data_IF_647458051460
#
_entry.id   IF_647458051460
#
_cell.length_a   1.000
_cell.length_b   1.000
_cell.length_c   1.000
_cell.angle_alpha   90.00
_cell.angle_beta   90.00
_cell.angle_gamma   90.00
#
_symmetry.space_group_name_H-M   'P 1'
#
loop_
_entity.id
_entity.type
_entity.pdbx_description
1 polymer ?
#
# COMPACT_ATOMS: atom_id res chain seq x y z
N UNK A 1 40.60 6.05 4.32
CA UNK A 1 39.95 7.47 5.14
C UNK A 1 38.94 7.04 5.71
N UNK A 2 39.22 7.87 7.44
CA UNK A 2 38.29 7.33 8.56
C UNK A 2 36.88 8.48 7.47
N UNK A 3 35.98 7.51 7.86
CA UNK A 3 34.78 8.27 7.31
C UNK A 3 33.84 8.84 8.49
N UNK A 4 34.25 8.66 9.76
CA UNK A 4 33.71 9.26 11.00
C UNK A 4 34.15 10.93 10.89
N UNK A 5 34.74 11.13 10.56
CA UNK A 5 35.27 12.21 10.09
C UNK A 5 34.50 13.57 9.55
N UNK A 6 33.22 12.64 8.64
CA UNK A 6 32.86 13.19 7.66
C UNK A 6 32.13 14.83 8.06
N UNK A 7 32.08 15.79 7.63
CA UNK A 7 31.79 17.21 8.08
C UNK A 7 29.99 17.22 7.93
N UNK A 8 29.54 17.66 9.10
CA UNK A 8 28.25 17.60 9.48
C UNK A 8 27.14 18.18 7.93
N UNK A 9 27.89 19.59 7.18
CA UNK A 9 27.21 19.89 6.15
C UNK A 9 27.21 18.83 4.92
N UNK A 10 28.28 18.49 4.92
CA UNK A 10 28.33 16.67 3.85
C UNK A 10 27.15 15.73 4.18
N UNK A 11 26.88 15.80 5.67
CA UNK A 11 26.02 14.53 5.70
C UNK A 11 24.75 15.34 5.94
N UNK A 12 24.92 16.43 5.65
CA UNK A 12 23.44 16.88 5.85
C UNK A 12 23.09 17.18 4.10
N UNK A 13 23.85 17.30 3.40
CA UNK A 13 23.90 17.31 1.86
C UNK A 13 23.42 15.80 1.39
N UNK A 14 24.19 14.65 2.11
CA UNK A 14 23.55 13.69 1.61
C UNK A 14 22.15 13.27 1.97
N UNK A 15 22.41 13.25 3.20
CA UNK A 15 20.41 12.65 3.97
C UNK A 15 19.49 14.15 3.38
N UNK A 16 19.81 15.19 2.63
CA UNK A 16 18.94 15.58 1.78
C UNK A 16 18.69 15.40 0.24
N UNK A 17 19.52 14.30 0.04
CA UNK A 17 19.27 13.74 -1.36
C UNK A 17 18.47 12.43 -1.31
N UNK A 18 18.36 11.80 -0.16
CA UNK A 18 17.50 10.24 0.82
C UNK A 18 16.14 10.70 0.47
N UNK A 19 15.39 9.85 -0.35
CA UNK A 19 14.26 9.23 -0.55
C UNK A 19 12.92 9.20 0.35
N UNK A 20 13.67 8.51 1.29
CA UNK A 20 13.37 7.74 2.30
C UNK A 20 13.88 7.58 3.45
N UNK A 21 12.68 7.57 4.81
CA UNK A 21 13.88 7.71 5.86
C UNK A 21 14.73 6.46 6.39
N UNK A 22 14.34 5.33 5.54
CA UNK A 22 15.39 4.68 5.64
C UNK A 22 17.02 4.72 5.73
N UNK A 23 16.64 5.56 3.91
CA UNK A 23 18.69 5.74 4.11
C UNK A 23 19.06 6.60 5.10
N UNK A 24 18.07 7.64 5.49
CA UNK A 24 18.66 8.64 6.95
C UNK A 24 18.75 7.12 8.04
N UNK A 25 18.23 6.36 8.60
CA UNK A 25 18.49 5.18 9.58
C UNK A 25 19.61 4.67 9.13
N UNK A 26 19.83 4.36 7.49
CA UNK A 26 21.32 3.69 7.64
C UNK A 26 22.35 4.20 7.68
N UNK A 27 21.79 5.77 7.20
CA UNK A 27 23.26 6.77 7.45
C UNK A 27 23.61 6.83 8.46
N UNK A 28 22.45 7.26 9.54
CA UNK A 28 22.84 7.48 11.00
C UNK A 28 23.70 6.07 11.48
N UNK A 29 23.18 4.90 11.05
CA UNK A 29 23.75 3.70 11.78
C UNK A 29 24.99 3.48 11.52
N UNK A 30 25.94 4.38 10.53
CA UNK A 30 27.06 4.15 10.00
C UNK A 30 28.80 4.09 11.52
N UNK A 31 28.19 5.38 12.51
CA UNK A 31 28.78 4.99 13.41
C UNK A 31 28.17 6.44 14.35
N UNK A 32 28.64 6.41 15.36
CA UNK A 32 27.99 7.60 16.67
C UNK A 32 28.19 8.64 16.31
N UNK A 33 29.38 9.21 15.55
CA UNK A 33 29.45 10.78 15.52
C UNK A 33 28.50 11.06 13.83
N UNK A 34 27.93 10.26 13.23
CA UNK A 34 27.30 10.54 12.33
C UNK A 34 25.69 10.15 12.66
N UNK A 35 25.10 9.55 13.96
CA UNK A 35 24.46 9.54 14.61
C UNK A 35 23.90 10.82 15.31
N UNK A 36 25.04 11.16 16.13
CA UNK A 36 25.13 12.71 16.36
C UNK A 36 24.64 13.58 15.65
N UNK A 37 25.73 13.42 14.37
CA UNK A 37 25.70 14.49 13.14
C UNK A 37 24.26 15.30 12.59
N UNK A 38 23.82 14.18 12.42
CA UNK A 38 22.52 13.90 11.84
C UNK A 38 21.55 14.04 13.22
N UNK A 39 20.58 14.98 13.32
CA UNK A 39 19.33 14.85 14.26
C UNK A 39 18.34 13.42 13.74
N UNK A 40 17.67 12.82 14.67
CA UNK A 40 16.71 12.48 13.63
C UNK A 40 16.07 13.56 13.40
N UNK A 41 15.92 14.30 12.18
CA UNK A 41 15.15 14.67 10.96
C UNK A 41 13.50 14.13 11.61
N UNK A 42 13.02 13.96 12.27
CA UNK A 42 11.15 13.73 12.82
C UNK A 42 10.73 14.80 11.35
N UNK A 43 11.60 15.64 11.27
CA UNK A 43 10.77 16.63 10.10
C UNK A 43 10.76 15.62 8.67
N UNK A 44 9.93 14.60 8.78
CA UNK A 44 8.86 15.16 7.88
C UNK A 44 8.66 15.28 6.41
N UNK A 45 10.32 15.18 5.36
CA UNK A 45 10.43 15.48 3.85
C UNK A 45 9.71 13.96 3.38
N UNK A 46 10.27 12.96 3.88
CA UNK A 46 10.50 11.05 3.31
C UNK A 46 9.52 10.38 3.69
N UNK A 47 9.30 10.66 5.30
CA UNK A 47 8.01 9.48 5.35
C UNK A 47 6.98 10.92 5.56
N UNK A 48 5.57 10.26 4.71
CA UNK A 48 4.06 10.78 4.95
C UNK A 48 3.86 12.37 5.83
N UNK A 49 4.29 13.42 4.16
CA UNK A 49 3.83 14.19 4.84
C UNK A 49 1.92 14.36 5.14
N UNK A 50 1.78 14.53 6.03
CA UNK A 50 0.30 14.37 6.57
C UNK A 50 0.08 15.82 6.19
N UNK A 51 -0.39 16.07 4.37
CA UNK A 51 -1.37 17.66 4.15
C UNK A 51 -2.54 17.57 4.85
N UNK A 52 -3.24 18.54 5.50
CA UNK A 52 -4.15 18.79 5.73
C UNK A 52 -4.75 19.14 4.74
N UNK A 53 -5.97 18.54 3.98
CA UNK A 53 -6.64 19.29 2.91
C UNK A 53 -7.72 19.63 3.53
N UNK A 54 -8.98 20.89 3.10
CA UNK A 54 -10.36 20.75 3.27
C UNK A 54 -10.64 19.30 2.69
N UNK A 55 -12.07 19.32 3.97
CA UNK A 55 -13.33 18.06 4.08
C UNK A 55 -13.78 18.21 2.59
N UNK A 56 -14.46 17.18 2.01
CA UNK A 56 -15.24 17.40 0.79
C UNK A 56 -16.02 18.71 0.69
N UNK A 57 -16.12 19.92 0.05
CA UNK A 57 -17.21 20.61 -0.02
C UNK A 57 -18.12 20.55 -0.56
N UNK A 58 -18.05 19.38 -1.91
CA UNK A 58 -19.19 19.47 -2.79
C UNK A 58 -19.77 17.80 -1.76
N UNK A 59 -21.43 18.01 -2.58
CA UNK A 59 -22.44 16.89 -1.91
C UNK A 59 -21.81 15.65 -2.05
N UNK A 60 -21.50 14.78 -1.30
CA UNK A 60 -22.19 14.95 0.52
C UNK A 60 -21.56 15.85 0.91
N UNK A 61 -22.47 16.82 1.36
CA UNK A 61 -21.46 17.48 2.65
C UNK A 61 -21.44 16.54 3.75
N UNK A 62 -20.07 17.08 4.43
CA UNK A 62 -20.39 16.21 5.81
C UNK A 62 -20.11 16.78 7.10
N UNK A 63 -21.11 16.88 7.71
CA UNK A 63 -20.94 17.43 9.27
C UNK A 63 -20.16 16.57 9.71
N UNK A 64 -18.82 16.75 10.29
CA UNK A 64 -17.68 16.95 11.01
C UNK A 64 -16.51 17.93 11.17
N UNK A 65 -15.69 17.05 10.80
CA UNK A 65 -14.47 17.69 10.93
C UNK A 65 -13.98 19.16 9.69
N UNK A 66 -13.60 19.85 9.97
CA UNK A 66 -13.21 20.75 8.63
C UNK A 66 -12.25 20.16 7.82
N UNK A 67 -11.52 19.46 8.12
CA UNK A 67 -10.01 18.56 7.01
C UNK A 67 -9.84 17.39 7.08
N UNK A 68 -9.72 16.86 6.33
CA UNK A 68 -9.09 15.55 6.14
C UNK A 68 -7.68 15.57 5.80
N UNK A 69 -7.09 14.68 5.92
CA UNK A 69 -5.79 14.35 6.50
C UNK A 69 -5.00 13.26 5.26
N UNK A 70 -4.26 14.05 4.52
CA UNK A 70 -3.70 12.91 3.59
C UNK A 70 -2.20 12.26 4.18
N UNK A 71 -2.28 10.81 4.23
CA UNK A 71 -1.21 10.31 4.46
C UNK A 71 -0.50 9.70 3.05
N UNK A 72 0.62 9.86 3.45
CA UNK A 72 1.65 8.98 2.57
C UNK A 72 2.47 8.10 3.16
N UNK A 73 2.40 6.79 2.76
CA UNK A 73 2.85 5.58 3.77
C UNK A 73 3.10 4.68 2.53
N UNK A 74 4.84 5.15 3.08
CA UNK A 74 5.86 4.21 2.33
C UNK A 74 6.12 2.94 2.04
N UNK A 75 5.70 1.83 1.45
CA UNK A 75 5.80 0.52 1.51
C UNK A 75 7.12 -0.04 1.04
N UNK A 76 7.70 -1.04 1.64
CA UNK A 76 9.30 -1.38 1.33
C UNK A 76 9.51 -2.47 1.48
N UNK A 77 10.24 -3.74 1.46
CA UNK A 77 10.70 -4.66 1.61
C UNK A 77 12.10 -4.89 2.76
N UNK A 78 11.65 -5.41 3.94
CA UNK A 78 12.83 -6.24 4.92
C UNK A 78 13.34 -7.25 4.54
N UNK A 79 14.58 -6.88 3.82
CA UNK A 79 15.43 -8.49 3.47
C UNK A 79 16.28 -8.41 4.90
N UNK A 80 16.32 -9.52 5.53
CA UNK A 80 17.07 -10.50 6.66
C UNK A 80 17.26 -11.70 6.08
N UNK A 81 19.17 -11.75 6.59
CA UNK A 81 19.68 -13.20 6.84
C UNK A 81 18.91 -14.05 7.48
N UNK A 82 18.59 -14.82 7.61
CA UNK A 82 18.17 -16.15 8.88
C UNK A 82 19.11 -18.17 8.52
N UNK A 83 18.80 -18.29 9.44
CA UNK A 83 19.58 -19.84 8.69
C UNK A 83 19.26 -20.76 7.93
N UNK A 84 18.63 -20.55 7.46
CA UNK A 84 17.56 -21.53 6.17
C UNK A 84 17.41 -19.88 4.84
N UNK A 85 18.60 -19.08 4.80
CA UNK A 85 18.69 -18.17 4.27
C UNK A 85 17.85 -16.78 3.49
N UNK A 86 18.14 -15.86 3.03
CA UNK A 86 17.41 -15.03 2.80
C UNK A 86 15.66 -15.03 3.14
N UNK A 87 15.39 -13.64 3.79
CA UNK A 87 13.91 -14.03 3.90
C UNK A 87 13.41 -12.62 3.95
N UNK A 88 12.05 -12.04 3.69
CA UNK A 88 11.82 -10.93 3.42
C UNK A 88 10.66 -10.46 4.07
N UNK A 89 10.58 -9.21 4.58
CA UNK A 89 9.00 -8.65 5.76
C UNK A 89 8.73 -7.33 4.46
N UNK A 90 7.52 -7.91 4.10
CA UNK A 90 6.31 -7.02 3.19
C UNK A 90 6.04 -5.81 4.67
N UNK A 91 6.24 -4.61 4.37
CA UNK A 91 5.71 -3.78 5.17
C UNK A 91 5.78 -2.47 4.94
N UNK A 92 4.76 -1.85 5.91
CA UNK A 92 4.33 -0.17 5.12
C UNK A 92 4.50 0.45 7.08
N UNK A 93 4.85 1.58 6.50
CA UNK A 93 5.25 2.55 8.09
C UNK A 93 4.06 3.53 8.43
N UNK A 94 3.62 4.03 9.17
CA UNK A 94 3.15 4.97 9.40
C UNK A 94 3.33 5.58 10.80
N UNK A 95 3.46 6.98 10.69
CA UNK A 95 3.47 7.54 11.96
C UNK A 95 2.68 7.87 13.34
N UNK A 96 2.72 7.84 14.48
CA UNK A 96 1.53 8.25 15.33
C UNK A 96 1.58 9.71 15.64
N UNK A 97 0.53 10.42 16.37
CA UNK A 97 0.23 11.16 16.85
C UNK A 97 1.46 11.23 18.03
N UNK A 98 2.26 10.79 18.40
CA UNK A 98 3.00 10.65 19.52
C UNK A 98 4.76 10.22 18.84
N UNK A 99 4.84 10.84 17.26
CA UNK A 99 5.90 10.51 17.06
C UNK A 99 6.48 9.38 17.00
N UNK A 100 5.60 8.11 17.76
CA UNK A 100 6.24 6.78 17.60
C UNK A 100 5.66 6.22 16.02
N UNK A 101 6.63 5.37 15.30
CA UNK A 101 6.54 4.66 14.30
C UNK A 101 5.77 3.12 14.21
N UNK A 102 4.74 3.53 13.49
CA UNK A 102 4.37 1.99 13.77
C UNK A 102 4.44 1.59 12.31
N UNK A 103 4.91 0.21 12.23
CA UNK A 103 4.61 -0.97 11.54
C UNK A 103 3.35 -1.29 10.85
N UNK A 104 2.75 -1.29 9.49
CA UNK A 104 1.34 -1.97 9.24
C UNK A 104 1.98 -3.24 8.09
N UNK A 105 1.08 -3.88 8.47
CA UNK A 105 1.66 -5.46 7.42
C UNK A 105 -0.11 -5.47 6.09
N UNK A 106 0.83 -4.95 4.87
CA UNK A 106 -0.83 -5.73 3.87
C UNK A 106 -0.92 -6.42 3.88
N UNK A 107 -1.29 -7.61 5.05
CA UNK A 107 -2.03 -8.76 4.72
C UNK A 107 -3.04 -8.92 5.98
N UNK A 108 -2.58 -8.15 7.22
CA UNK A 108 -3.32 -8.16 8.47
C UNK A 108 -4.04 -6.89 8.48
N UNK A 109 -5.71 -6.81 8.47
CA UNK A 109 -6.76 -5.67 9.32
C UNK A 109 -6.60 -5.71 10.42
N UNK A 110 -5.66 -6.77 11.32
CA UNK A 110 -5.69 -7.08 12.74
C UNK A 110 -5.02 -6.49 13.51
N UNK A 111 -5.64 -5.63 14.81
CA UNK A 111 -4.91 -5.06 16.17
C UNK A 111 -3.66 -5.96 16.58
N UNK A 112 -3.43 -6.89 15.60
CA UNK A 112 -2.78 -8.37 16.40
C UNK A 112 -0.99 -8.50 16.52
N UNK A 113 -0.42 -6.95 16.17
CA UNK A 113 0.98 -6.63 16.43
C UNK A 113 0.62 -6.09 18.10
N UNK A 114 0.59 -6.65 18.74
CA UNK A 114 0.95 -6.20 20.37
C UNK A 114 2.21 -5.49 20.33
N UNK A 115 1.45 -4.70 21.12
CA UNK A 115 2.29 -3.47 21.38
C UNK A 115 3.75 -3.25 21.77
N UNK A 116 4.89 -2.73 20.95
CA UNK A 116 6.17 -2.72 21.62
C UNK A 116 7.58 -3.68 20.54
N UNK A 117 6.85 -4.10 19.74
CA UNK A 117 7.71 -4.55 18.35
C UNK A 117 8.67 -3.52 18.14
N UNK A 118 9.97 -3.38 18.22
CA UNK A 118 10.91 -2.93 17.79
C UNK A 118 11.99 -3.42 16.73
N UNK A 119 11.71 -2.90 15.06
CA UNK A 119 12.72 -3.52 14.56
C UNK A 119 13.75 -3.35 14.47
N UNK A 120 14.61 -4.23 14.19
CA UNK A 120 16.22 -4.01 14.16
C UNK A 120 16.58 -3.80 12.67
N UNK A 121 16.91 -2.81 12.56
CA UNK A 121 17.04 -2.25 10.53
C UNK A 121 18.89 -2.05 10.52
N UNK A 122 19.26 -2.56 11.95
CA UNK A 122 20.71 -2.50 11.33
C UNK A 122 21.43 -3.56 10.91
N UNK A 123 20.56 -4.99 10.63
CA UNK A 123 20.89 -6.65 10.01
C UNK A 123 20.14 -6.48 8.09
N UNK A 124 19.41 -5.37 8.41
CA UNK A 124 18.61 -5.73 7.48
C UNK A 124 18.99 -4.44 5.91
N UNK A 125 18.31 -5.29 4.93
CA UNK A 125 18.31 -4.57 3.72
C UNK A 125 17.31 -3.77 4.07
N UNK A 126 16.67 -2.23 3.39
CA UNK A 126 15.17 -2.24 3.06
C UNK A 126 15.33 -1.87 1.36
N UNK A 127 14.50 -2.16 0.69
CA UNK A 127 14.31 -2.32 -0.27
C UNK A 127 12.86 -1.49 -0.77
N UNK A 128 12.82 0.16 -0.68
CA UNK A 128 11.67 0.74 -0.87
C UNK A 128 11.02 0.40 -2.45
N UNK A 129 9.62 -0.14 -1.81
CA UNK A 129 8.75 -0.07 -3.40
C UNK A 129 7.51 1.13 -3.42
N UNK A 130 7.69 2.11 -3.02
CA UNK A 130 7.09 3.31 -3.18
C UNK A 130 6.02 3.39 -2.30
N UNK A 131 4.92 4.40 -3.07
CA UNK A 131 3.93 4.45 -1.42
C UNK A 131 2.59 4.58 -1.80
N UNK A 132 2.13 4.38 -0.78
CA UNK A 132 0.77 3.78 -0.74
C UNK A 132 -0.59 5.48 -0.18
N UNK A 133 -1.22 6.44 -0.73
CA UNK A 133 -1.78 7.39 -0.39
C UNK A 133 -3.08 6.93 0.28
N UNK A 134 -3.62 7.46 1.60
CA UNK A 134 -4.80 7.45 1.96
C UNK A 134 -5.53 8.76 2.56
N UNK A 135 -6.64 9.19 2.72
CA UNK A 135 -7.28 10.62 2.87
C UNK A 135 -7.73 9.66 4.22
N UNK A 136 -7.33 10.24 5.68
CA UNK A 136 -8.35 9.93 6.79
C UNK A 136 -9.00 11.50 7.20
N UNK A 137 -10.88 11.25 7.34
CA UNK A 137 -11.64 12.25 8.10
C UNK A 137 -12.10 11.69 8.77
N UNK A 138 -12.70 12.24 9.29
CA UNK A 138 -13.76 12.30 10.88
C UNK A 138 -15.58 12.26 9.94
N UNK A 139 -16.24 11.67 9.88
CA UNK A 139 -17.62 12.24 9.23
C UNK A 139 -19.07 11.65 10.44
N UNK A 140 -20.42 12.67 10.22
CA UNK A 140 -20.59 12.10 10.87
C UNK A 140 -22.25 11.21 10.23
N UNK A 141 -21.87 9.80 9.89
CA UNK A 141 -23.15 9.19 9.50
C UNK A 141 -24.19 8.97 10.30
N UNK A 142 -25.33 8.84 9.37
CA UNK A 142 -26.77 7.52 9.72
C UNK A 142 -26.80 6.67 9.34
N UNK A 143 -26.87 5.70 10.11
CA UNK A 143 -26.61 4.02 9.45
C UNK A 143 -27.76 3.32 9.96
N UNK A 144 -28.75 2.83 9.49
CA UNK A 144 -30.12 1.80 10.26
C UNK A 144 -30.43 2.33 11.96
N UNK A 145 -30.72 4.07 11.42
CA UNK A 145 -31.07 4.85 13.11
C UNK A 145 -30.21 5.06 14.02
N UNK A 146 -28.92 5.29 13.24
CA UNK A 146 -27.61 5.69 15.03
C UNK A 146 -26.81 6.48 13.86
N UNK A 147 -27.25 7.38 14.60
CA UNK A 147 -25.67 8.66 13.87
C UNK A 147 -24.92 8.45 15.11
N UNK A 148 -23.53 8.47 14.20
CA UNK A 148 -22.28 8.15 14.62
C UNK A 148 -21.31 9.20 14.33
N UNK A 149 -20.42 9.35 14.56
CA UNK A 149 -19.25 9.93 13.96
C UNK A 149 -18.40 8.96 13.83
N UNK A 150 -17.74 8.42 12.74
CA UNK A 150 -16.79 7.58 12.26
C UNK A 150 -16.14 7.99 11.55
N UNK A 151 -14.68 7.15 11.68
CA UNK A 151 -13.30 7.57 11.14
C UNK A 151 -13.45 6.79 9.77
N UNK A 152 -13.07 7.74 8.75
CA UNK A 152 -12.95 7.05 7.46
C UNK A 152 -11.78 7.09 7.22
N UNK A 153 -10.82 6.04 6.51
CA UNK A 153 -9.70 5.80 6.08
C UNK A 153 -9.86 5.22 4.45
N UNK A 154 -9.37 6.25 3.63
CA UNK A 154 -9.51 5.83 2.08
C UNK A 154 -8.61 5.49 1.51
N UNK A 155 -8.33 4.66 0.35
CA UNK A 155 -7.06 4.33 -0.37
C UNK A 155 -7.61 5.53 -1.74
N UNK A 156 -6.56 6.06 -2.17
CA UNK A 156 -6.79 7.36 -3.02
C UNK A 156 -5.46 7.47 -3.94
N UNK A 157 -5.89 7.59 -5.06
CA UNK A 157 -4.46 8.03 -6.46
C UNK A 157 -4.39 9.57 -5.79
N UNK A 158 -2.87 9.44 -6.01
CA UNK A 158 -1.96 10.49 -5.56
C UNK A 158 -1.15 10.59 -7.35
N UNK A 159 -1.18 12.07 -7.89
CA UNK A 159 -0.48 12.21 -8.87
C UNK A 159 0.16 13.91 -8.82
N UNK A 160 1.73 13.82 -9.06
CA UNK A 160 2.30 15.06 -8.61
C UNK A 160 1.41 15.64 -10.20
N UNK A 161 1.66 16.62 -10.68
CA UNK A 161 1.22 17.75 -11.33
C UNK A 161 2.50 18.52 -12.18
N UNK A 162 2.79 19.17 -13.21
CA UNK A 162 4.09 20.18 -13.81
C UNK A 162 3.46 21.09 -12.99
N UNK A 163 4.55 22.03 -12.79
CA UNK A 163 4.39 23.18 -12.27
C UNK A 163 5.52 23.63 -11.99
N UNK A 164 5.89 25.13 -12.23
CA UNK A 164 7.34 26.29 -12.01
C UNK A 164 7.99 25.08 -10.45
N UNK A 165 7.15 25.37 -9.57
CA UNK A 165 7.67 25.19 -8.13
C UNK A 165 8.17 23.71 -7.96
N UNK A 166 7.42 22.25 -8.86
CA UNK A 166 6.90 20.97 -8.69
C UNK A 166 6.17 20.79 -7.48
N UNK A 167 5.48 22.00 -6.58
CA UNK A 167 4.49 21.56 -5.42
C UNK A 167 3.31 21.06 -6.04
N UNK A 168 2.49 21.10 -7.12
CA UNK A 168 1.32 20.76 -7.39
C UNK A 168 1.00 19.35 -7.46
N UNK A 169 -0.27 18.91 -7.23
CA UNK A 169 -0.34 17.40 -6.98
C UNK A 169 -2.05 17.34 -6.99
N UNK A 170 -2.61 16.45 -7.82
CA UNK A 170 -3.91 16.01 -8.08
C UNK A 170 -4.01 14.72 -6.84
N UNK A 171 -5.20 14.53 -6.24
CA UNK A 171 -5.35 13.19 -5.58
C UNK A 171 -7.16 13.10 -6.22
N UNK A 172 -7.34 11.84 -6.42
CA UNK A 172 -8.64 11.24 -6.76
C UNK A 172 -9.19 10.21 -5.41
N UNK A 173 -10.07 10.90 -4.59
CA UNK A 173 -10.44 9.67 -4.01
C UNK A 173 -12.00 9.33 -3.66
N UNK A 174 -12.06 8.09 -4.06
CA UNK A 174 -13.77 7.36 -3.71
C UNK A 174 -14.36 8.04 -2.22
N UNK A 175 -15.64 8.54 -2.21
CA UNK A 175 -16.22 9.21 -0.97
C UNK A 175 -17.59 8.67 -1.36
N UNK A 176 -18.05 8.04 -0.60
CA UNK A 176 -19.42 7.43 -0.40
C UNK A 176 -20.38 7.09 -1.26
N UNK A 177 -19.33 6.83 -2.41
CA UNK A 177 -19.79 6.37 -3.66
C UNK A 177 -19.96 7.05 -5.09
N UNK A 178 -19.10 8.20 -4.42
CA UNK A 178 -18.98 9.88 -5.61
C UNK A 178 -17.50 9.62 -5.76
N UNK A 179 -16.98 9.82 -7.11
CA UNK A 179 -15.48 10.16 -7.17
C UNK A 179 -15.26 11.59 -7.30
N UNK A 180 -14.09 11.90 -5.73
CA UNK A 180 -14.07 13.54 -5.89
C UNK A 180 -12.25 14.05 -6.26
N UNK A 181 -12.14 15.04 -7.30
CA UNK A 181 -10.58 15.15 -7.14
C UNK A 181 -10.45 16.53 -6.52
N UNK A 182 -9.22 16.22 -5.26
CA UNK A 182 -8.27 17.46 -5.25
C UNK A 182 -7.37 17.66 -6.26
N UNK A 183 -7.36 19.00 -6.26
CA UNK A 183 -5.98 19.96 -6.80
C UNK A 183 -5.37 20.92 -6.13
N UNK A 184 -4.39 20.89 -5.57
CA UNK A 184 -3.50 21.67 -4.81
C UNK A 184 -3.49 22.75 -5.22
N UNK A 185 -3.60 23.18 -6.34
CA UNK A 185 -3.46 24.68 -7.11
C UNK A 185 -5.00 25.77 -6.59
N UNK A 186 -6.29 24.76 -6.71
CA UNK A 186 -7.71 25.03 -6.58
C UNK A 186 -8.17 25.17 -5.10
N UNK A 187 -7.00 24.44 -3.90
CA UNK A 187 -7.41 24.07 -2.94
C UNK A 187 -8.68 23.38 -2.42
N UNK A 188 -9.22 22.94 -3.79
CA UNK A 188 -10.39 22.32 -3.17
C UNK A 188 -11.45 20.49 -3.57
N UNK A 189 -11.60 19.84 -2.78
CA UNK A 189 -12.72 18.98 -3.46
C UNK A 189 -13.30 19.35 -4.84
N UNK A 190 -13.70 18.66 -5.88
CA UNK A 190 -14.24 18.93 -6.91
C UNK A 190 -14.94 17.77 -7.41
N UNK A 191 -16.27 17.43 -7.44
CA UNK A 191 -17.08 16.18 -7.85
C UNK A 191 -16.55 15.97 -9.23
N UNK A 192 -15.96 14.39 -9.44
CA UNK A 192 -15.97 14.27 -11.02
C UNK A 192 -16.87 14.31 -11.64
N UNK A 193 -17.79 14.45 -12.90
CA UNK A 193 -18.93 14.15 -13.11
C UNK A 193 -18.81 13.16 -14.20
N UNK A 194 -19.22 11.87 -14.32
CA UNK A 194 -19.50 10.61 -15.19
C UNK A 194 -20.63 9.90 -14.84
N UNK A 195 -20.51 9.03 -15.36
CA UNK A 195 -21.68 7.54 -15.36
C UNK A 195 -21.13 6.48 -14.57
N UNK A 196 -20.49 6.82 -13.75
CA UNK A 196 -20.17 6.54 -12.16
C UNK A 196 -21.26 5.97 -11.46
N UNK A 197 -21.56 4.37 -11.27
CA UNK A 197 -22.39 3.52 -10.01
C UNK A 197 -21.74 3.50 -8.98
N UNK A 198 -20.59 2.66 -9.46
CA UNK A 198 -19.76 2.32 -7.68
C UNK A 198 -18.39 1.79 -8.76
N UNK A 199 -17.32 2.19 -7.65
CA UNK A 199 -15.66 1.77 -7.84
C UNK A 199 -15.12 0.77 -7.09
N UNK A 200 -14.36 0.18 -7.51
CA UNK A 200 -13.86 -1.07 -7.06
C UNK A 200 -12.02 -0.79 -6.19
N UNK A 201 -11.60 0.11 -7.20
CA UNK A 201 -9.69 0.19 -7.40
C UNK A 201 -9.52 1.56 -8.26
N UNK A 202 -9.05 2.18 -7.06
CA UNK A 202 -7.87 3.95 -7.96
C UNK A 202 -6.49 3.90 -8.10
N UNK A 203 -5.81 3.95 -9.40
CA UNK A 203 -4.49 3.89 -9.18
C UNK A 203 -4.36 5.67 -10.07
N UNK A 204 -2.84 5.61 -9.75
CA UNK A 204 -2.43 6.90 -11.27
C UNK A 204 -1.15 6.12 -11.62
N UNK A 205 -1.29 6.38 -12.74
CA UNK A 205 -0.53 5.83 -14.15
C UNK A 205 -0.08 7.01 -14.87
N UNK A 206 1.07 7.30 -15.63
CA UNK A 206 1.64 8.48 -16.52
C UNK A 206 0.44 9.27 -16.75
N UNK A 207 0.65 10.28 -15.68
CA UNK A 207 -0.29 11.31 -15.94
C UNK A 207 -1.55 11.52 -14.99
N UNK A 208 -2.36 10.11 -15.27
CA UNK A 208 -3.46 9.97 -14.99
C UNK A 208 -4.07 9.08 -14.06
N UNK A 209 -5.35 9.20 -14.33
CA UNK A 209 -6.19 8.55 -12.95
C UNK A 209 -6.93 7.49 -13.18
N UNK A 210 -6.72 6.30 -13.28
CA UNK A 210 -7.66 4.89 -13.55
C UNK A 210 -8.72 4.45 -12.58
N UNK A 211 -9.66 4.18 -12.80
CA UNK A 211 -10.85 3.99 -11.72
C UNK A 211 -11.23 2.56 -12.73
N UNK A 212 -11.21 1.37 -11.82
CA UNK A 212 -12.29 0.22 -11.83
C UNK A 212 -13.38 0.37 -11.61
N UNK A 213 -14.28 0.06 -12.44
CA UNK A 213 -16.08 -0.04 -11.71
C UNK A 213 -15.78 -1.15 -10.85
N UNK A 214 -17.32 -1.40 -10.33
CA UNK A 214 -17.68 -2.44 -9.65
C UNK A 214 -18.62 -3.34 -10.55
N UNK A 215 -18.65 -3.25 -11.92
CA UNK A 215 -19.44 -4.19 -13.28
C UNK A 215 -19.16 -5.43 -12.83
N UNK A 216 -17.54 -5.73 -12.56
CA UNK A 216 -16.93 -7.32 -12.52
C UNK A 216 -16.43 -7.24 -14.24
N UNK A 217 -16.97 -6.20 -14.63
CA UNK A 217 -16.71 -6.72 -16.27
C UNK A 217 -15.17 -6.17 -17.09
N UNK A 218 -14.20 -5.77 -16.15
CA UNK A 218 -12.93 -4.80 -16.17
C UNK A 218 -13.34 -3.74 -16.98
N UNK A 219 -13.78 -3.04 -16.55
CA UNK A 219 -14.95 -1.86 -17.68
C UNK A 219 -13.61 -0.70 -16.46
N UNK A 220 -13.40 0.41 -17.03
CA UNK A 220 -12.05 1.37 -16.83
C UNK A 220 -12.36 2.18 -16.97
N UNK A 221 -12.24 3.71 -16.17
CA UNK A 221 -12.45 4.99 -16.15
C UNK A 221 -11.28 5.91 -16.09
N UNK A 222 -10.63 6.31 -17.39
CA UNK A 222 -9.44 7.05 -17.35
C UNK A 222 -9.81 8.40 -17.25
N UNK A 223 -9.23 9.16 -15.92
CA UNK A 223 -9.71 10.17 -15.68
C UNK A 223 -8.31 11.80 -15.46
N UNK A 224 -8.35 12.73 -16.53
CA UNK A 224 -7.31 13.24 -16.38
C UNK A 224 -7.32 14.35 -15.18
N UNK A 225 -6.31 14.71 -15.06
CA UNK A 225 -6.20 16.30 -13.91
C UNK A 225 -7.01 17.36 -14.48
N UNK A 226 -7.36 17.49 -15.83
CA UNK A 226 -8.46 18.70 -16.55
C UNK A 226 -9.89 18.26 -16.01
N UNK A 227 -10.31 17.12 -15.47
CA UNK A 227 -11.50 16.71 -15.45
C UNK A 227 -12.02 15.80 -16.71
N UNK A 228 -11.73 15.68 -17.50
CA UNK A 228 -11.75 15.07 -18.43
C UNK A 228 -11.85 13.47 -18.52
N UNK A 229 -12.90 13.03 -18.44
CA UNK A 229 -13.17 11.63 -18.31
C UNK A 229 -13.38 10.64 -19.62
N UNK A 230 -12.47 9.71 -19.95
CA UNK A 230 -12.62 8.69 -20.66
C UNK A 230 -12.75 7.22 -20.20
N UNK A 231 -13.55 6.57 -21.42
CA UNK A 231 -13.61 5.06 -20.85
C UNK A 231 -12.47 4.15 -21.97
N UNK A 232 -12.34 3.10 -21.18
CA UNK A 232 -11.35 2.32 -21.48
C UNK A 232 -12.71 0.64 -21.95
N UNK A 233 -12.90 0.58 -23.16
CA UNK A 233 -13.99 -0.94 -23.75
C UNK A 233 -13.88 -2.31 -22.14
N UNK A 234 -14.64 -2.87 -21.72
CA UNK A 234 -14.90 -4.19 -20.57
C UNK A 234 -14.14 -4.84 -21.50
N UNK A 235 -13.36 -5.85 -20.62
CA UNK A 235 -12.68 -7.37 -20.88
C UNK A 235 -13.64 -8.42 -20.94
N UNK A 236 -14.85 -8.28 -20.46
CA UNK A 236 -16.01 -9.29 -20.47
C UNK A 236 -17.14 -8.94 -20.50
N UNK A 237 -18.35 -9.16 -21.56
CA UNK A 237 -20.09 -9.61 -21.10
C UNK A 237 -20.07 -9.70 -20.49
N UNK A 238 -19.57 -10.51 -19.48
CA UNK A 238 -20.16 -11.19 -18.22
C UNK A 238 -19.88 -10.44 -16.52
N UNK A 239 -21.00 -10.81 -15.52
CA UNK A 239 -20.05 -10.55 -14.54
C UNK A 239 -19.98 -11.38 -13.68
N UNK A 240 -18.62 -12.01 -14.27
CA UNK A 240 -18.20 -12.81 -14.08
C UNK A 240 -17.54 -13.27 -12.24
N UNK A 241 -16.86 -11.46 -11.56
CA UNK A 241 -16.24 -11.40 -10.92
C UNK A 241 -16.40 -10.15 -10.14
N UNK A 242 -16.48 -10.24 -8.95
CA UNK A 242 -16.64 -8.52 -8.22
C UNK A 242 -15.16 -8.19 -7.67
N UNK A 243 -14.03 -8.90 -7.96
CA UNK A 243 -13.03 -8.33 -7.32
C UNK A 243 -11.92 -8.01 -8.51
N UNK A 244 -11.83 -6.96 -8.87
CA UNK A 244 -10.92 -6.42 -9.79
C UNK A 244 -9.83 -5.19 -9.35
N UNK A 245 -8.66 -5.75 -9.20
CA UNK A 245 -7.50 -4.71 -9.01
C UNK A 245 -6.89 -4.00 -10.39
N UNK A 246 -6.55 -2.85 -10.00
CA UNK A 246 -5.53 -2.08 -10.98
C UNK A 246 -4.10 -2.28 -10.22
N UNK A 247 -2.83 -2.76 -10.55
CA UNK A 247 -1.57 -2.90 -9.83
C UNK A 247 -0.51 -2.07 -11.45
N UNK A 248 0.00 -0.82 -10.43
CA UNK A 248 0.75 -0.52 -11.55
C UNK A 248 2.42 -1.67 -11.85
N UNK A 249 2.94 -1.35 -12.56
CA UNK A 249 4.45 -2.42 -12.72
C UNK A 249 5.13 -1.65 -13.95
N UNK A 250 6.02 -0.95 -12.89
CA UNK A 250 7.14 -0.07 -14.03
C UNK A 250 6.24 0.89 -15.00
N UNK A 251 6.09 0.66 -16.18
CA UNK A 251 5.99 1.61 -17.38
C UNK A 251 4.28 0.62 -17.84
N UNK A 252 3.85 -0.59 -16.96
CA UNK A 252 2.58 -0.63 -17.30
C UNK A 252 1.88 -0.75 -16.42
N UNK A 253 0.47 -0.76 -16.45
CA UNK A 253 -0.60 -1.12 -15.91
C UNK A 253 -1.54 -2.45 -16.29
N UNK A 254 -1.36 -3.09 -15.03
CA UNK A 254 -1.98 -4.42 -15.36
C UNK A 254 -3.54 -4.33 -14.49
N UNK A 255 -4.62 -4.83 -15.14
CA UNK A 255 -6.14 -5.64 -14.50
C UNK A 255 -6.13 -6.65 -14.14
N UNK A 256 -6.18 -6.61 -12.73
CA UNK A 256 -6.36 -8.33 -12.59
C UNK A 256 -7.54 -8.74 -11.96
N UNK A 257 -8.32 -9.58 -12.56
CA UNK A 257 -9.49 -9.98 -11.85
C UNK A 257 -9.37 -11.38 -11.20
N UNK A 258 -9.83 -11.58 -10.22
CA UNK A 258 -9.95 -12.65 -8.93
C UNK A 258 -11.29 -13.41 -8.82
N UNK A 259 -11.16 -14.34 -9.00
CA UNK A 259 -12.21 -15.68 -9.35
C UNK A 259 -12.26 -16.63 -8.31
N UNK A 260 -13.58 -16.04 -7.63
CA UNK A 260 -13.83 -17.47 -6.52
C UNK A 260 -15.15 -18.06 -6.45
N UNK A 261 -14.89 -19.54 -6.97
CA UNK A 261 -15.45 -20.24 -6.91
C UNK A 261 -16.77 -20.22 -5.77
N UNK A 262 -18.38 -20.11 -6.15
CA UNK A 262 -18.92 -20.53 -5.20
C UNK A 262 -19.27 -22.57 -4.40
N UNK A 263 -18.59 -21.79 -2.97
CA UNK A 263 -18.52 -23.52 -2.72
C UNK A 263 -18.15 -23.05 -1.02
N UNK A 264 -18.89 -24.26 0.21
CA UNK A 264 -19.35 -24.16 1.47
C UNK A 264 -17.34 -24.56 1.80
N UNK A 265 -17.62 -23.83 3.08
CA UNK A 265 -16.15 -24.00 4.15
C UNK A 265 -15.56 -25.19 3.87
N UNK A 266 -14.04 -25.21 3.52
CA UNK A 266 -13.72 -26.50 3.61
C UNK A 266 -13.69 -27.53 2.73
N UNK A 267 -13.97 -26.92 1.45
CA UNK A 267 -13.86 -27.67 0.08
C UNK A 267 -12.48 -27.56 -0.53
N UNK A 268 -11.69 -28.81 -0.44
CA UNK A 268 -10.10 -28.65 -1.23
C UNK A 268 -9.96 -28.28 -2.66
N UNK A 269 -10.95 -28.27 -2.74
CA UNK A 269 -10.77 -28.17 -4.64
C UNK A 269 -11.23 -27.22 -5.27
N UNK A 270 -11.78 -26.59 -4.33
CA UNK A 270 -12.28 -24.98 -4.51
C UNK A 270 -11.07 -23.96 -4.62
N UNK A 271 -10.37 -23.74 -6.10
CA UNK A 271 -9.21 -22.86 -5.62
C UNK A 271 -9.45 -21.66 -6.58
N UNK A 272 -8.66 -20.48 -5.95
CA UNK A 272 -9.02 -18.86 -6.09
C UNK A 272 -8.14 -19.06 -7.28
N UNK A 273 -8.76 -18.46 -8.27
CA UNK A 273 -8.00 -18.30 -10.00
C UNK A 273 -8.30 -16.77 -10.31
N UNK A 274 -7.48 -16.51 -11.42
CA UNK A 274 -7.36 -15.33 -11.60
C UNK A 274 -6.94 -14.92 -13.33
N UNK A 275 -7.48 -13.99 -14.00
CA UNK A 275 -7.03 -13.11 -14.89
C UNK A 275 -6.41 -12.14 -15.17
N UNK A 276 -5.45 -11.90 -15.92
CA UNK A 276 -4.19 -10.49 -16.16
C UNK A 276 -4.70 -9.61 -17.56
N UNK A 277 -4.76 -8.74 -17.18
CA UNK A 277 -4.28 -7.91 -18.56
C UNK A 277 -3.89 -6.25 -18.48
N UNK A 278 -3.24 -6.34 -19.52
CA UNK A 278 -1.95 -5.66 -19.50
C UNK A 278 -2.70 -4.56 -20.51
N UNK A 279 -2.71 -3.37 -20.01
CA UNK A 279 -3.01 -2.00 -21.05
C UNK A 279 -2.11 -1.51 -22.20
N UNK A 280 -2.66 -1.62 -23.06
CA UNK A 280 -1.79 -0.95 -24.24
C UNK A 280 -2.26 0.18 -24.63
N UNK A 281 -1.52 1.74 -24.44
CA UNK A 281 -1.94 2.80 -24.75
C UNK A 281 -1.63 3.09 -26.41
N UNK A 282 -0.97 2.54 -27.00
CA UNK A 282 -0.70 2.66 -28.52
C UNK A 282 -1.87 2.52 -29.35
N UNK A 283 -2.86 3.32 -30.20
CA UNK A 283 -3.66 3.95 -30.64
C UNK A 283 -4.73 3.97 -29.87
N UNK A 284 -5.99 2.84 -29.82
CA UNK A 284 -7.15 2.77 -28.82
C UNK A 284 -6.58 1.92 -27.66
N UNK A 285 -6.77 2.77 -26.41
CA UNK A 285 -6.78 2.38 -25.29
C UNK A 285 -7.58 0.85 -24.86
N UNK A 286 -6.99 0.01 -24.97
CA UNK A 286 -7.44 -1.64 -24.82
C UNK A 286 -6.55 -2.32 -23.76
N UNK A 287 -7.64 -3.57 -23.40
CA UNK A 287 -6.80 -4.42 -22.29
C UNK A 287 -6.62 -5.80 -23.18
N UNK A 288 -5.32 -6.21 -22.67
CA UNK A 288 -4.76 -6.89 -23.67
C UNK A 288 -4.30 -8.43 -22.87
N UNK A 289 -5.02 -9.15 -22.61
CA UNK A 289 -4.95 -11.15 -21.75
C UNK A 289 -3.47 -11.50 -21.62
N UNK A 290 -3.29 -11.13 -20.67
CA UNK A 290 -1.83 -11.87 -20.35
C UNK A 290 -2.01 -13.41 -19.01
N UNK A 291 -0.95 -14.09 -19.67
CA UNK A 291 -0.80 -15.36 -18.90
C UNK A 291 0.55 -15.47 -18.21
N UNK A 292 1.74 -15.05 -18.86
CA UNK A 292 3.09 -14.96 -18.15
C UNK A 292 3.39 -13.34 -17.41
N UNK A 293 3.40 -13.37 -16.33
CA UNK A 293 4.06 -11.90 -16.00
C UNK A 293 5.90 -12.16 -15.53
N UNK A 294 5.84 -13.13 -16.16
CA UNK A 294 7.71 -13.27 -16.83
C UNK A 294 8.59 -13.78 -15.39
N UNK A 295 9.53 -12.73 -14.87
CA UNK A 295 9.74 -12.43 -13.77
C UNK A 295 8.99 -11.34 -12.53
N UNK A 296 7.72 -11.23 -13.03
CA UNK A 296 7.24 -10.77 -11.85
C UNK A 296 6.83 -11.45 -10.86
N UNK A 297 6.10 -10.65 -9.62
CA UNK A 297 5.07 -11.10 -8.89
C UNK A 297 4.45 -10.01 -8.07
N UNK A 298 2.94 -10.50 -8.42
CA UNK A 298 2.08 -9.41 -7.79
C UNK A 298 1.51 -9.74 -6.64
N UNK A 299 1.79 -8.77 -5.58
CA UNK A 299 0.95 -8.89 -4.00
C UNK A 299 -0.37 -8.27 -4.23
N UNK A 300 -1.75 -8.62 -3.57
CA UNK A 300 -2.55 -8.62 -3.74
C UNK A 300 -2.88 -8.24 -2.06
N UNK A 301 -3.24 -7.55 -1.52
CA UNK A 301 -3.54 -7.31 0.26
C UNK A 301 -4.47 -6.72 0.09
N UNK A 302 -5.48 -6.62 1.18
CA UNK A 302 -6.98 -5.66 1.67
C UNK A 302 -6.94 -4.52 0.88
N UNK A 303 -5.75 -3.60 1.41
CA UNK A 303 -5.53 -1.99 0.43
C UNK A 303 -4.70 -1.99 -0.39
N UNK A 304 -3.47 -2.77 -0.48
CA UNK A 304 -2.17 -2.82 -0.99
C UNK A 304 -1.97 -3.86 -2.39
N UNK A 305 -2.00 -2.87 -3.82
CA UNK A 305 -1.55 -3.83 -5.17
C UNK A 305 -0.24 -3.61 -5.42
N UNK A 306 0.76 -3.77 -5.46
CA UNK A 306 1.94 -3.63 -5.70
C UNK A 306 2.71 -5.04 -6.57
N UNK A 307 3.44 -4.50 -7.91
CA UNK A 307 3.74 -5.40 -8.57
C UNK A 307 5.71 -5.21 -8.71
N UNK A 308 6.45 -6.47 -8.77
CA UNK A 308 8.19 -6.45 -8.43
C UNK A 308 8.53 -7.72 -9.59
N UNK A 309 9.70 -6.77 -9.74
CA UNK A 309 10.61 -8.15 -10.31
C UNK A 309 11.24 -9.22 -9.56
N UNK A 310 11.00 -10.45 -9.53
CA UNK A 310 11.71 -11.25 -8.80
C UNK A 310 13.18 -11.53 -9.09
N UNK A 311 13.91 -10.79 -9.86
CA UNK A 311 15.40 -10.66 -9.97
C UNK A 311 15.91 -9.75 -8.92
N UNK A 312 15.20 -8.70 -8.66
CA UNK A 312 15.67 -7.87 -7.42
C UNK A 312 15.15 -8.30 -5.79
N UNK A 313 14.71 -9.74 -5.98
CA UNK A 313 14.04 -10.56 -4.57
C UNK A 313 14.61 -11.75 -4.56
N UNK A 314 16.04 -12.42 -4.64
CA UNK A 314 16.65 -13.61 -4.57
C UNK A 314 15.16 -14.61 -3.83
N UNK A 315 14.85 -15.61 -4.62
CA UNK A 315 14.50 -16.50 -3.62
C UNK A 315 12.43 -16.69 -4.14
N UNK A 316 12.27 -15.28 -4.66
CA UNK A 316 10.62 -15.36 -4.97
C UNK A 316 10.38 -16.21 -6.13
N UNK A 317 9.58 -16.55 -5.94
CA UNK A 317 8.40 -17.41 -7.20
C UNK A 317 8.14 -16.21 -8.24
N UNK A 318 8.84 -16.47 -9.35
CA UNK A 318 8.54 -15.85 -10.57
C UNK A 318 6.69 -16.02 -11.03
N UNK A 319 6.19 -14.93 -11.65
CA UNK A 319 4.87 -15.40 -12.72
C UNK A 319 4.04 -16.05 -11.69
N UNK A 320 4.07 -15.33 -10.29
CA UNK A 320 3.04 -15.94 -9.35
C UNK A 320 1.96 -14.28 -8.93
N UNK A 321 1.03 -14.38 -8.47
CA UNK A 321 0.02 -13.61 -7.62
C UNK A 321 0.28 -14.18 -6.03
N UNK A 322 1.02 -13.23 -5.26
CA UNK A 322 0.20 -13.20 -3.63
C UNK A 322 -1.02 -12.43 -3.47
N UNK A 323 -1.73 -13.10 -2.91
CA UNK A 323 -2.69 -13.10 -2.16
C UNK A 323 -3.77 -13.42 -0.80
N UNK A 324 -4.27 -12.35 -0.43
CA UNK A 324 -5.00 -12.99 1.17
C UNK A 324 -6.52 -13.73 0.31
N UNK A 325 -6.77 -14.74 0.81
CA UNK A 325 -7.87 -15.55 1.09
C UNK A 325 -8.78 -15.30 2.32
N UNK A 326 -9.52 -14.29 1.80
CA UNK A 326 -10.39 -13.76 3.53
C UNK A 326 -11.29 -15.20 3.58
N UNK A 327 -11.65 -16.57 2.99
CA UNK A 327 -12.28 -17.09 3.49
C UNK A 327 -11.66 -18.32 3.82
N UNK A 328 -10.21 -18.28 4.22
CA UNK A 328 -9.41 -19.01 4.94
C UNK A 328 -9.32 -18.68 6.77
N UNK A 329 -9.62 -19.42 7.42
CA UNK A 329 -9.00 -19.27 9.09
C UNK A 329 -7.75 -18.94 9.74
N UNK A 330 -7.20 -19.92 8.91
CA UNK A 330 -5.72 -20.21 9.49
C UNK A 330 -4.73 -19.92 8.03
N UNK A 331 -3.47 -19.29 8.13
CA UNK A 331 -2.99 -18.96 6.35
C UNK A 331 -3.97 -18.39 5.74
N UNK A 332 -3.80 -16.58 5.96
CA UNK A 332 -4.74 -16.30 4.92
C UNK A 332 -3.85 -16.22 3.83
N UNK A 333 -2.38 -15.93 3.33
CA UNK A 333 -1.94 -15.92 2.69
C UNK A 333 -1.35 -17.22 1.33
N UNK A 334 -2.06 -17.13 0.35
CA UNK A 334 -2.22 -17.91 -1.10
C UNK A 334 -1.52 -17.16 -2.09
N UNK A 335 -0.76 -18.56 -2.63
CA UNK A 335 0.04 -17.76 -4.23
C UNK A 335 -0.88 -18.55 -5.06
N UNK A 336 -0.79 -17.80 -5.91
CA UNK A 336 -1.45 -18.41 -7.48
C UNK A 336 -0.27 -18.50 -8.65
N UNK A 337 -0.06 -19.41 -9.04
CA UNK A 337 1.16 -19.90 -9.93
C UNK A 337 0.35 -19.75 -11.29
N UNK A 338 0.70 -18.32 -12.21
CA UNK A 338 0.22 -18.36 -13.37
C UNK A 338 0.28 -19.35 -14.34
N UNK A 339 1.73 -19.99 -14.52
CA UNK A 339 2.23 -21.29 -15.01
C UNK A 339 1.49 -22.36 -15.07
N UNK A 340 1.16 -22.97 -13.80
CA UNK A 340 0.54 -24.30 -13.45
C UNK A 340 -0.79 -23.75 -13.43
N UNK A 341 -1.45 -22.45 -13.17
CA UNK A 341 -2.85 -22.25 -13.31
C UNK A 341 -3.21 -22.89 -11.27
N UNK A 342 -2.35 -23.05 -10.59
CA UNK A 342 -2.59 -23.45 -8.99
C UNK A 342 -2.87 -22.43 -8.47
N UNK A 343 -3.86 -22.70 -7.30
CA UNK A 343 -2.94 -21.71 -5.85
C UNK A 343 -2.92 -22.68 -5.03
N UNK A 344 -1.44 -22.94 -3.79
CA UNK A 344 -1.14 -23.07 -3.17
C UNK A 344 -1.02 -22.29 -1.92
N UNK A 345 -0.79 -22.57 -0.84
CA UNK A 345 -0.50 -21.85 0.64
C UNK A 345 0.57 -21.14 0.13
N UNK A 346 0.96 -19.81 1.00
CA UNK A 346 2.12 -19.09 0.59
C UNK A 346 3.29 -19.59 1.30
N UNK A 347 2.55 -20.18 2.80
CA UNK A 347 4.17 -20.57 3.17
C UNK A 347 4.92 -22.49 2.97
N UNK A 348 3.92 -22.77 1.88
CA UNK A 348 4.85 -24.28 1.33
C UNK A 348 5.35 -23.80 0.21
N UNK A 349 4.79 -22.90 -0.89
CA UNK A 349 5.82 -22.42 -1.98
C UNK A 349 6.95 -21.43 -1.88
N UNK A 350 6.83 -20.70 -0.85
CA UNK A 350 7.19 -19.59 -0.52
C UNK A 350 8.56 -19.62 0.78
N UNK A 351 9.31 -20.10 0.65
CA UNK A 351 9.83 -20.86 2.18
C UNK A 351 10.70 -19.58 2.19
N UNK A 352 10.94 -18.47 1.09
CA UNK A 352 12.19 -17.09 1.61
C UNK A 352 10.94 -15.93 2.05
N UNK A 353 9.38 -16.41 2.06
CA UNK A 353 8.60 -15.09 2.09
C UNK A 353 7.63 -15.25 3.63
N UNK A 354 8.59 -15.87 4.70
CA UNK A 354 8.26 -16.28 5.77
C UNK A 354 8.05 -14.95 7.03
N UNK A 355 8.70 -14.27 6.77
CA UNK A 355 8.45 -12.41 7.05
C UNK A 355 7.76 -11.52 6.64
N UNK A 356 7.39 -11.77 5.46
CA UNK A 356 6.29 -10.66 4.55
C UNK A 356 4.95 -11.38 4.22
N UNK A 357 4.62 -12.67 4.97
CA UNK A 357 3.61 -13.56 4.54
C UNK A 357 3.28 -14.20 5.96
N UNK A 358 4.11 -14.43 6.85
CA UNK A 358 4.15 -15.83 8.05
C UNK A 358 3.34 -14.46 9.17
N UNK A 359 2.95 -15.46 9.77
CA UNK A 359 2.33 -15.18 11.24
C UNK A 359 3.16 -15.47 12.29
N UNK A 360 4.51 -15.92 11.99
CA UNK A 360 5.60 -16.18 12.29
C UNK A 360 6.54 -15.11 13.29
N UNK A 361 5.85 -14.84 14.49
CA UNK A 361 6.51 -13.58 15.45
C UNK A 361 7.51 -14.35 16.24
N UNK A 362 7.97 -15.65 16.08
CA UNK A 362 9.07 -16.50 17.20
C UNK A 362 9.91 -16.55 16.00
N UNK A 363 9.85 -16.84 14.40
CA UNK A 363 10.98 -16.81 13.48
C UNK A 363 11.51 -15.19 13.29
N UNK A 364 11.18 -14.22 13.46
CA UNK A 364 11.24 -13.07 13.51
C UNK A 364 11.74 -12.14 14.93
N UNK A 365 11.68 -12.68 16.45
CA UNK A 365 12.26 -12.85 17.37
C UNK A 365 14.04 -13.70 17.25
N UNK A 366 13.73 -14.53 17.06
CA UNK A 366 14.88 -15.67 16.88
C UNK A 366 16.32 -14.90 16.01
N UNK A 367 15.84 -13.94 15.27
CA UNK A 367 16.61 -13.88 14.19
C UNK A 367 16.86 -12.01 14.25
N UNK A 368 16.49 -11.84 15.80
CA UNK A 368 16.63 -10.70 16.12
C UNK A 368 16.07 -9.20 15.57
N UNK A 369 14.93 -9.91 14.84
CA UNK A 369 14.11 -8.35 13.87
C UNK A 369 13.01 -7.99 14.78
N UNK A 370 12.20 -8.87 15.45
CA UNK A 370 11.20 -8.19 16.38
C UNK A 370 11.96 -8.48 17.98
N UNK A 371 11.90 -7.53 18.59
CA UNK A 371 12.48 -7.28 20.24
C UNK A 371 10.78 -7.52 20.67
N UNK A 372 10.61 -8.67 21.52
CA UNK A 372 9.16 -8.86 21.77
C UNK A 372 9.63 -8.30 23.64
N UNK A 373 8.52 -7.24 23.81
CA UNK A 373 8.02 -7.15 24.68
C UNK A 373 8.83 -7.59 26.47
N UNK A 374 9.53 -7.45 26.92
CA UNK A 374 9.67 -7.97 28.20
C UNK A 374 8.82 -8.32 29.35
N UNK A 375 8.17 -9.64 29.49
CA UNK A 375 6.92 -9.39 30.45
C UNK A 375 7.45 -8.88 31.81
N UNK A 376 8.44 -8.69 32.32
CA UNK A 376 8.83 -7.52 32.98
C UNK A 376 8.81 -6.70 33.38
N UNK A 377 8.55 -5.89 32.17
CA UNK A 377 8.39 -4.78 32.54
C UNK A 377 6.68 -4.17 32.42
N UNK A 378 5.99 -4.29 33.29
CA UNK A 378 4.93 -3.92 33.40
C UNK A 378 4.47 -2.71 33.08
N UNK A 379 3.46 -2.78 32.21
CA UNK A 379 2.91 -1.54 31.34
C UNK A 379 1.56 -1.12 32.61
N UNK A 380 2.37 -0.73 33.43
CA UNK A 380 0.93 0.84 34.25
C UNK A 380 1.45 1.99 33.92
N UNK A 381 1.15 2.45 32.94
CA UNK A 381 0.27 4.20 32.12
C UNK A 381 -1.02 3.45 31.50
N UNK A 382 -1.93 3.46 32.26
CA UNK A 382 -3.08 3.74 32.09
C UNK A 382 -3.31 5.02 32.12
N UNK A 383 -3.11 5.69 30.99
CA UNK A 383 -3.77 7.06 30.98
C UNK A 383 -4.89 6.70 29.91
N UNK A 384 -6.66 6.71 30.39
CA UNK A 384 -7.26 7.03 29.84
C UNK A 384 -7.74 8.19 29.79
N UNK A 385 -7.40 9.10 28.99
CA UNK A 385 -8.59 10.20 28.53
C UNK A 385 -9.58 9.99 27.93
N UNK A 386 -10.17 9.90 28.48
CA UNK A 386 -11.57 10.23 27.74
C UNK A 386 -11.77 11.21 26.95
N UNK A 387 -12.51 10.90 25.57
CA UNK A 387 -13.74 11.97 25.01
C UNK A 387 -13.00 12.75 23.91
#
# INVERSE_FOLDING_TARGET
>A
ADWSLLPKDILELIAGRFKTCFEIVHLRSVCSSWWYALPPKISLGSLGKRSLLPIFNDNPRFDGDEHCILKKIPVFLLRFETPFGNDYLLAGMTEKKSGKQRLLSPLENTYRYKYGVTLNTLSSQIIPLGHLYKVQFYAITTRRYRTRRECYSIRVAFLPMESEDGRDFAVVAGVLGDLMMYRSCDKKWTLIQGRFQAYRDIVSFKGKFYVVDMSGQGHVFVIEPSFKVTEISPVTQSHETFDERLVVSGDELLLVQRFTPPGKYGDEHMHTWFRLFRLEEEGQRRWVRVNDLEDQVVFLGNEWNVCYSSKELSGMKRNCIVFIEPKIVFERSCVFDLGTRKTSKAVTECRGYMGAFGENQESLASCGIMMMPNPKVGTYDTSIESE
#
